data_IF_275489728527
#
_entry.id   IF_275489728527
#
_cell.length_a   1.000
_cell.length_b   1.000
_cell.length_c   1.000
_cell.angle_alpha   90.00
_cell.angle_beta   90.00
_cell.angle_gamma   90.00
#
_symmetry.space_group_name_H-M   'P 1'
#
loop_
_entity.id
_entity.type
_entity.pdbx_description
1 polymer ?
#
# COMPACT_ATOMS: atom_id res chain seq x y z
N UNK A 1 25.07 -58.07 16.76
CA UNK A 1 23.68 -57.45 16.60
C UNK A 1 23.76 -57.03 15.18
N UNK A 2 23.47 -57.61 14.09
CA UNK A 2 23.26 -57.06 12.87
C UNK A 2 22.85 -55.58 12.41
N UNK A 3 23.03 -55.20 11.72
CA UNK A 3 22.47 -53.69 11.63
C UNK A 3 21.24 -53.98 10.85
N UNK A 4 20.51 -55.09 10.11
CA UNK A 4 19.17 -55.38 10.55
C UNK A 4 18.20 -55.67 11.15
N UNK A 5 18.79 -55.78 12.46
CA UNK A 5 17.89 -55.63 13.25
C UNK A 5 18.19 -54.94 14.31
N UNK A 6 18.57 -53.84 13.78
CA UNK A 6 17.86 -52.73 14.53
C UNK A 6 17.00 -51.43 13.58
N UNK A 7 17.61 -52.07 12.56
CA UNK A 7 16.33 -51.29 11.41
C UNK A 7 14.86 -52.27 11.73
N UNK A 8 14.65 -53.50 12.03
CA UNK A 8 13.47 -53.83 12.23
C UNK A 8 13.08 -53.38 13.20
N UNK A 9 13.77 -53.27 14.33
CA UNK A 9 13.29 -52.23 15.89
C UNK A 9 12.45 -50.82 15.32
N UNK A 10 12.95 -50.20 14.46
CA UNK A 10 12.52 -48.47 14.32
C UNK A 10 11.23 -48.89 13.53
N UNK A 11 11.38 -49.75 12.55
CA UNK A 11 9.80 -49.74 11.54
C UNK A 11 9.29 -50.59 12.23
N UNK A 12 8.83 -51.22 13.29
CA UNK A 12 8.48 -51.73 14.39
C UNK A 12 7.66 -50.36 14.96
N UNK A 13 8.94 -49.53 15.31
CA UNK A 13 8.15 -48.21 16.04
C UNK A 13 7.28 -47.48 15.37
N UNK A 14 7.99 -46.84 14.35
CA UNK A 14 7.24 -46.31 13.26
C UNK A 14 5.42 -46.78 12.97
N UNK A 15 5.56 -48.17 12.99
CA UNK A 15 4.20 -48.76 12.65
C UNK A 15 3.29 -48.42 14.24
N UNK A 16 3.75 -48.69 14.70
CA UNK A 16 3.17 -48.27 16.44
C UNK A 16 2.83 -46.84 16.57
N UNK A 17 3.76 -46.11 15.91
CA UNK A 17 3.40 -44.55 15.90
C UNK A 17 2.49 -44.34 14.82
N UNK A 18 2.42 -44.82 14.12
CA UNK A 18 0.90 -44.36 12.48
C UNK A 18 -0.20 -45.21 13.18
N UNK A 19 -0.12 -46.27 14.10
CA UNK A 19 -1.52 -47.02 14.23
C UNK A 19 -1.80 -46.01 15.67
N UNK A 20 -0.73 -45.43 16.13
CA UNK A 20 -1.34 -44.07 17.44
C UNK A 20 -1.97 -43.09 16.92
N UNK A 21 -1.20 -42.85 15.90
CA UNK A 21 -1.67 -41.12 14.98
C UNK A 21 -3.34 -41.29 14.12
N UNK A 22 -3.54 -42.62 13.76
CA UNK A 22 -4.46 -43.05 13.11
C UNK A 22 -5.80 -43.45 13.87
N UNK A 23 -5.05 -44.29 15.31
CA UNK A 23 -6.51 -44.14 15.93
C UNK A 23 -6.94 -42.63 16.81
N UNK A 24 -6.25 -41.97 17.15
CA UNK A 24 -6.18 -40.44 17.65
C UNK A 24 -7.33 -39.21 16.64
N UNK A 25 -6.91 -39.61 15.69
CA UNK A 25 -7.13 -38.50 14.35
C UNK A 25 -8.89 -39.25 14.04
N UNK A 26 -9.20 -40.53 13.94
CA UNK A 26 -10.32 -41.12 13.47
C UNK A 26 -11.49 -41.63 14.62
N UNK A 27 -10.87 -41.45 15.56
CA UNK A 27 -12.15 -41.58 16.97
C UNK A 27 -12.91 -40.87 17.43
N UNK A 28 -13.01 -39.66 16.77
CA UNK A 28 -13.61 -38.15 17.06
C UNK A 28 -14.59 -37.56 15.80
N UNK A 29 -14.43 -38.33 14.04
CA UNK A 29 -15.27 -37.68 13.32
C UNK A 29 -16.41 -38.92 12.68
N UNK A 30 -16.52 -40.40 12.65
CA UNK A 30 -16.89 -40.98 12.16
C UNK A 30 -17.32 -42.08 13.26
N UNK A 31 -18.41 -41.87 14.18
CA UNK A 31 -19.03 -42.80 14.64
C UNK A 31 -19.66 -44.38 15.12
N UNK A 32 -17.81 -44.85 14.50
CA UNK A 32 -17.74 -46.56 13.72
C UNK A 32 -17.11 -46.89 15.01
N UNK A 33 -18.05 -48.19 15.39
CA UNK A 33 -16.81 -48.60 16.82
C UNK A 33 -15.93 -49.60 16.12
N UNK A 34 -15.10 -49.91 16.09
CA UNK A 34 -13.83 -50.55 15.20
C UNK A 34 -13.72 -51.86 16.59
N UNK A 35 -14.88 -52.32 16.80
CA UNK A 35 -14.37 -53.46 17.27
C UNK A 35 -14.25 -54.60 16.07
N UNK A 36 -13.11 -54.69 15.66
CA UNK A 36 -12.83 -56.17 14.84
C UNK A 36 -11.40 -56.64 14.25
N UNK A 37 -10.81 -57.86 15.00
CA UNK A 37 -9.18 -57.95 15.06
C UNK A 37 -8.94 -58.73 14.07
N UNK A 38 -9.72 -58.11 12.74
CA UNK A 38 -9.58 -59.00 11.49
C UNK A 38 -8.10 -58.67 10.91
N UNK A 39 -8.46 -57.12 10.62
CA UNK A 39 -7.62 -56.48 9.39
C UNK A 39 -6.08 -56.79 9.48
N UNK A 40 -5.54 -57.04 10.50
CA UNK A 40 -3.90 -57.16 10.51
C UNK A 40 -3.44 -58.90 9.96
N UNK A 41 -4.29 -59.98 9.52
CA UNK A 41 -3.76 -61.06 9.18
C UNK A 41 -3.78 -61.12 7.75
N UNK A 42 -4.15 -60.02 6.95
CA UNK A 42 -4.06 -60.29 5.41
C UNK A 42 -2.87 -58.96 4.89
N UNK A 43 -2.30 -58.65 6.12
CA UNK A 43 -1.06 -57.84 5.30
C UNK A 43 0.36 -58.63 4.92
N UNK A 44 0.54 -59.73 5.04
CA UNK A 44 1.73 -60.41 5.25
C UNK A 44 1.36 -61.25 3.68
N UNK A 45 0.07 -61.30 2.73
CA UNK A 45 -0.43 -62.18 2.06
C UNK A 45 0.11 -61.35 1.03
N UNK A 46 0.21 -59.89 0.86
CA UNK A 46 -0.27 -59.30 -0.35
C UNK A 46 0.89 -58.48 -1.03
N UNK A 47 1.96 -58.71 0.12
CA UNK A 47 3.44 -58.17 -0.63
C UNK A 47 4.59 -59.35 -0.54
N UNK A 48 4.59 -60.54 -1.83
CA UNK A 48 5.72 -61.36 -1.44
C UNK A 48 7.10 -60.53 -1.66
N UNK A 49 7.25 -59.76 -2.18
CA UNK A 49 8.37 -59.02 -3.03
C UNK A 49 8.61 -57.94 -2.00
N UNK A 50 10.30 -57.68 -1.33
CA UNK A 50 10.56 -56.35 -0.43
C UNK A 50 10.88 -54.98 -1.85
N UNK A 51 11.05 -55.39 -3.04
CA UNK A 51 10.89 -54.00 -4.27
C UNK A 51 9.74 -53.09 -3.93
N UNK A 52 8.57 -53.53 -4.02
CA UNK A 52 7.04 -52.59 -4.45
C UNK A 52 7.24 -51.76 -3.36
N UNK A 53 7.78 -51.97 -1.65
CA UNK A 53 7.04 -51.56 -0.37
C UNK A 53 7.59 -49.88 -0.76
N UNK A 54 9.03 -50.13 -1.43
CA UNK A 54 10.32 -48.74 -0.98
C UNK A 54 9.37 -47.93 -2.42
N UNK A 55 9.03 -48.38 -3.43
CA UNK A 55 8.09 -47.55 -4.47
C UNK A 55 7.16 -47.13 -3.56
N UNK A 56 6.13 -47.53 -3.02
CA UNK A 56 5.14 -47.64 -1.97
C UNK A 56 5.07 -46.13 -1.56
N UNK A 57 6.37 -46.38 -0.79
CA UNK A 57 7.00 -45.31 0.57
C UNK A 57 7.63 -44.33 -0.38
N UNK A 58 8.11 -44.12 -1.11
CA UNK A 58 8.74 -42.90 -2.32
C UNK A 58 7.54 -42.28 -2.94
N UNK A 59 6.13 -42.44 -2.88
CA UNK A 59 4.88 -41.60 -3.51
C UNK A 59 4.12 -41.48 -2.22
N UNK A 60 3.78 -42.08 -1.56
CA UNK A 60 3.10 -41.98 -0.66
C UNK A 60 3.73 -40.94 0.41
N UNK A 61 4.71 -40.46 1.23
CA UNK A 61 5.73 -40.08 1.73
C UNK A 61 5.15 -38.60 1.36
N UNK A 62 5.65 -38.24 0.16
CA UNK A 62 5.57 -36.93 -0.32
C UNK A 62 4.34 -36.60 -0.49
N UNK A 63 3.44 -36.77 -0.87
CA UNK A 63 2.00 -36.89 -0.86
C UNK A 63 1.40 -36.39 0.87
N UNK A 64 1.82 -37.06 1.42
CA UNK A 64 1.30 -36.94 2.83
C UNK A 64 1.52 -35.78 3.78
N UNK A 65 3.05 -35.64 3.56
CA UNK A 65 3.79 -34.78 4.11
C UNK A 65 3.22 -33.16 2.96
N UNK A 66 2.66 -33.09 1.97
CA UNK A 66 1.96 -32.33 1.47
C UNK A 66 0.76 -31.58 1.83
N UNK A 67 -0.10 -32.70 2.21
CA UNK A 67 -1.29 -32.46 2.91
C UNK A 67 -1.04 -31.98 4.68
N UNK A 68 0.03 -32.63 4.97
CA UNK A 68 0.26 -32.27 6.17
C UNK A 68 0.51 -30.80 6.51
N UNK A 69 1.43 -30.24 5.40
CA UNK A 69 1.39 -28.83 5.63
C UNK A 69 0.46 -27.97 5.35
N UNK A 70 -0.10 -28.41 4.30
CA UNK A 70 -1.31 -27.32 3.87
C UNK A 70 -2.23 -27.74 5.10
N UNK A 71 -2.63 -28.59 5.66
CA UNK A 71 -3.61 -28.55 7.59
C UNK A 71 -2.81 -28.09 8.63
N UNK A 72 -1.52 -28.02 8.61
CA UNK A 72 -1.09 -27.46 9.47
C UNK A 72 -0.94 -25.85 9.37
N UNK A 73 -0.54 -25.47 8.11
CA UNK A 73 -0.87 -23.85 7.53
C UNK A 73 -2.19 -22.91 7.91
N UNK A 74 -3.09 -23.46 7.69
CA UNK A 74 -4.67 -23.80 8.12
C UNK A 74 -5.17 -23.46 9.57
N UNK A 75 -4.08 -24.16 10.39
CA UNK A 75 -4.66 -24.29 12.01
C UNK A 75 -3.78 -23.71 13.04
N UNK A 76 -3.37 -22.46 12.35
CA UNK A 76 -2.65 -21.46 13.11
C UNK A 76 -3.38 -19.96 13.21
N UNK A 77 -4.93 -20.23 13.05
CA UNK A 77 -5.70 -19.19 13.26
C UNK A 77 -5.95 -19.36 14.34
N UNK A 78 -5.73 -18.01 15.53
CA UNK A 78 -6.10 -17.72 16.67
C UNK A 78 -5.61 -18.74 18.20
N UNK A 79 -4.39 -18.36 18.60
CA UNK A 79 -3.87 -17.70 19.82
C UNK A 79 -3.15 -16.39 19.58
N UNK A 80 -3.85 -15.49 19.22
CA UNK A 80 -2.88 -14.22 19.70
C UNK A 80 -3.72 -13.69 21.12
N UNK A 81 -2.76 -13.78 22.21
CA UNK A 81 -2.41 -13.69 23.35
C UNK A 81 -2.60 -12.41 23.15
N UNK A 82 -3.45 -11.28 22.99
CA UNK A 82 -3.67 -10.23 23.68
C UNK A 82 -3.23 -9.21 24.74
N UNK A 83 -1.42 -9.66 24.51
CA UNK A 83 -0.85 -8.45 25.02
C UNK A 83 -1.21 -7.11 24.53
N UNK A 84 -2.25 -6.80 25.88
CA UNK A 84 -2.60 -5.40 25.80
C UNK A 84 -1.12 -4.38 26.78
N UNK A 85 -0.43 -4.30 25.51
CA UNK A 85 0.89 -3.19 26.24
C UNK A 85 0.00 -1.81 24.38
N UNK A 86 0.12 -0.77 24.96
CA UNK A 86 -0.79 0.61 24.76
C UNK A 86 0.27 0.71 23.46
N UNK A 87 0.72 0.30 22.73
CA UNK A 87 1.39 0.82 21.20
C UNK A 87 0.77 0.71 19.91
N UNK A 88 0.20 1.56 19.60
CA UNK A 88 0.06 2.30 18.13
C UNK A 88 0.47 0.85 16.81
N UNK A 89 -0.33 0.33 16.80
CA UNK A 89 -0.31 -0.38 15.13
C UNK A 89 0.75 0.11 14.23
N UNK A 90 1.56 -0.36 13.19
CA UNK A 90 2.32 0.44 12.44
C UNK A 90 1.68 1.33 11.28
N UNK A 91 0.22 0.74 11.08
CA UNK A 91 -0.26 1.12 10.13
C UNK A 91 -1.13 2.57 10.63
N UNK A 92 -1.40 2.43 11.93
CA UNK A 92 -1.72 3.64 12.53
C UNK A 92 -0.65 4.55 12.99
N UNK A 93 0.77 4.82 12.66
CA UNK A 93 1.86 5.02 13.30
C UNK A 93 2.29 6.03 11.58
N UNK A 94 1.93 5.28 10.76
CA UNK A 94 2.03 5.42 9.36
C UNK A 94 0.99 6.66 8.43
N UNK A 95 -0.22 6.02 9.10
CA UNK A 95 -1.20 7.28 8.87
C UNK A 95 -1.38 8.34 9.87
N UNK A 96 -0.88 8.45 10.70
CA UNK A 96 -0.38 9.76 11.49
C UNK A 96 0.37 10.63 10.72
N UNK A 97 1.95 9.61 10.42
CA UNK A 97 2.79 10.60 9.84
C UNK A 97 2.37 11.16 8.18
N UNK A 98 1.69 10.71 7.45
CA UNK A 98 0.95 11.38 5.79
C UNK A 98 0.40 12.55 6.48
N UNK A 99 -0.67 12.08 7.68
CA UNK A 99 -1.45 13.44 8.17
C UNK A 99 -0.74 14.73 8.13
N UNK A 100 0.29 14.44 9.05
CA UNK A 100 1.04 15.65 9.56
C UNK A 100 1.86 15.86 8.25
N UNK A 101 2.67 15.45 7.53
CA UNK A 101 3.43 15.24 6.38
C UNK A 101 2.28 16.14 5.70
N UNK A 102 1.07 15.76 5.33
CA UNK A 102 0.16 16.40 4.37
C UNK A 102 -0.32 17.68 5.02
N UNK A 103 -0.58 17.75 6.44
CA UNK A 103 -0.75 19.41 7.09
C UNK A 103 0.61 20.36 7.06
N UNK A 104 2.03 19.82 6.72
CA UNK A 104 2.80 20.48 6.44
C UNK A 104 3.02 21.08 5.23
N UNK A 105 2.80 19.73 4.22
CA UNK A 105 2.56 20.54 2.23
C UNK A 105 1.48 21.83 2.31
N UNK A 106 0.51 21.60 2.86
CA UNK A 106 -0.82 22.56 3.53
C UNK A 106 -0.58 23.45 3.70
N UNK A 107 0.33 24.03 4.98
CA UNK A 107 0.87 24.94 5.62
C UNK A 107 1.74 25.42 4.66
N UNK A 108 2.49 24.97 3.73
CA UNK A 108 3.12 25.77 2.71
C UNK A 108 2.62 26.49 1.76
N UNK A 109 1.83 25.65 1.25
CA UNK A 109 0.70 26.15 0.24
C UNK A 109 0.17 27.77 0.69
N UNK A 110 -0.42 27.89 2.39
CA UNK A 110 -1.11 28.79 2.79
C UNK A 110 0.03 30.06 2.44
N UNK A 111 1.37 29.51 2.65
CA UNK A 111 2.36 30.62 2.71
C UNK A 111 2.77 31.38 1.20
N UNK A 112 2.46 30.32 0.18
CA UNK A 112 2.76 30.35 -1.11
C UNK A 112 1.72 31.75 -1.18
N UNK A 113 0.57 31.39 -1.05
CA UNK A 113 -0.69 32.29 -1.35
C UNK A 113 -0.42 33.87 -0.88
N UNK A 114 0.10 33.29 0.50
CA UNK A 114 0.06 34.64 0.99
C UNK A 114 1.13 35.86 0.30
N UNK A 115 2.60 34.93 -0.20
CA UNK A 115 4.14 35.43 -0.90
C UNK A 115 3.25 36.07 -2.29
N UNK A 116 2.56 35.40 -2.77
CA UNK A 116 1.63 35.91 -4.09
C UNK A 116 0.87 37.12 -3.97
N UNK A 117 0.05 36.96 -3.24
CA UNK A 117 -0.33 38.32 -2.79
C UNK A 117 0.10 39.48 -3.05
N UNK A 118 1.75 39.52 -2.02
CA UNK A 118 2.08 40.47 -1.88
C UNK A 118 2.80 40.57 -3.19
N UNK A 119 3.35 39.90 -4.29
CA UNK A 119 3.84 40.30 -5.07
C UNK A 119 2.74 40.80 -5.90
N UNK A 120 1.62 40.68 -6.23
CA UNK A 120 0.66 40.68 -7.08
C UNK A 120 0.14 42.80 -6.37
N UNK A 121 0.72 42.90 -5.85
CA UNK A 121 -0.24 44.00 -4.90
C UNK A 121 0.96 44.76 -4.62
N UNK A 122 2.51 44.88 -4.70
CA UNK A 122 3.62 45.50 -5.19
C UNK A 122 4.08 46.40 -5.72
N UNK A 123 4.19 47.74 -6.02
CA UNK A 123 5.05 48.58 -6.78
C UNK A 123 5.90 48.57 -7.90
N UNK A 124 5.32 48.23 -9.05
CA UNK A 124 6.30 47.58 -10.28
C UNK A 124 5.58 46.10 -10.26
N UNK A 125 4.61 45.95 -10.06
CA UNK A 125 4.13 44.47 -9.92
C UNK A 125 4.57 43.07 -10.89
N UNK A 126 5.09 42.57 -10.19
CA UNK A 126 5.77 40.96 -9.79
C UNK A 126 4.48 40.13 -10.34
N UNK A 127 3.91 40.05 -11.62
CA UNK A 127 2.22 39.31 -11.88
C UNK A 127 2.72 37.73 -12.48
N UNK A 128 3.97 37.64 -13.05
CA UNK A 128 4.71 36.12 -13.05
C UNK A 128 4.90 35.71 -11.73
N UNK A 129 5.55 36.61 -11.30
CA UNK A 129 6.04 35.59 -9.88
C UNK A 129 4.53 35.64 -9.02
N UNK A 130 3.73 36.32 -8.84
CA UNK A 130 1.99 36.16 -8.74
C UNK A 130 1.66 35.09 -9.25
N UNK A 131 1.74 34.89 -10.09
CA UNK A 131 0.79 33.40 -10.87
C UNK A 131 2.02 32.63 -10.46
N UNK A 132 3.44 32.12 -10.25
CA UNK A 132 3.99 31.22 -10.09
C UNK A 132 4.27 31.01 -8.61
N UNK A 133 3.74 31.88 -7.39
CA UNK A 133 3.44 31.45 -6.44
C UNK A 133 2.13 30.63 -6.15
N UNK A 134 0.90 31.07 -7.25
CA UNK A 134 -0.05 30.63 -6.93
C UNK A 134 -0.46 29.00 -7.89
N UNK A 135 0.41 28.85 -8.76
CA UNK A 135 0.33 27.54 -9.13
C UNK A 135 0.89 26.96 -7.96
N UNK A 136 2.19 27.03 -7.76
CA UNK A 136 3.24 26.48 -6.46
C UNK A 136 2.17 26.08 -5.32
N UNK A 137 1.75 26.99 -4.91
CA UNK A 137 0.80 27.04 -3.70
C UNK A 137 -0.44 25.49 -4.37
N UNK A 138 -1.02 25.77 -5.56
CA UNK A 138 -1.87 24.75 -6.09
C UNK A 138 -1.55 23.68 -5.98
N UNK A 139 0.14 23.26 -6.43
CA UNK A 139 0.72 21.93 -6.42
C UNK A 139 0.86 20.97 -5.40
N UNK A 140 1.08 21.77 -4.46
CA UNK A 140 1.50 22.18 -3.06
C UNK A 140 0.11 21.19 -2.25
N UNK A 141 -0.78 22.13 -2.20
CA UNK A 141 -2.47 21.73 -1.79
C UNK A 141 -2.66 20.25 -2.41
N UNK A 142 -2.73 19.86 -3.65
CA UNK A 142 -3.30 18.46 -4.08
C UNK A 142 -1.95 17.53 -3.78
N UNK A 143 -0.91 17.88 -3.77
CA UNK A 143 0.00 16.54 -2.99
C UNK A 143 -0.56 16.66 -1.61
N UNK A 144 -0.71 17.65 -1.03
CA UNK A 144 -1.23 17.23 0.63
C UNK A 144 -2.51 16.52 0.63
N UNK A 145 -3.50 17.10 -0.71
CA UNK A 145 -4.94 16.16 -0.24
C UNK A 145 -4.33 14.14 -0.61
N UNK A 146 -3.35 13.70 -1.65
CA UNK A 146 -2.64 12.93 -2.41
C UNK A 146 -2.11 11.72 -0.88
N UNK A 147 -1.50 12.60 0.15
CA UNK A 147 -1.09 12.28 0.85
C UNK A 147 -1.89 11.53 1.70
N UNK A 148 -3.08 12.66 2.12
CA UNK A 148 -4.26 12.06 2.74
C UNK A 148 -5.36 10.97 2.67
N UNK A 149 -4.74 11.05 1.09
CA UNK A 149 -6.30 9.72 0.55
C UNK A 149 -5.22 8.53 0.54
N UNK A 150 -3.86 8.58 0.38
CA UNK A 150 -3.43 7.34 -0.56
C UNK A 150 -2.14 6.27 0.93
N UNK A 151 -2.45 7.58 1.79
CA UNK A 151 -1.89 6.88 3.55
C UNK A 151 -0.89 6.43 2.77
N UNK A 152 -0.04 6.79 1.93
CA UNK A 152 1.45 6.11 1.43
C UNK A 152 2.66 7.03 1.15
N UNK A 153 3.89 7.52 2.06
CA UNK A 153 4.63 8.49 2.25
C UNK A 153 5.44 8.41 0.82
N UNK A 154 5.10 7.17 0.30
CA UNK A 154 6.59 6.87 -0.64
C UNK A 154 6.21 6.87 -2.26
N UNK A 155 6.66 7.80 -3.02
CA UNK A 155 6.74 7.90 -4.66
C UNK A 155 4.91 8.42 -5.43
N UNK A 156 4.43 9.87 -4.50
CA UNK A 156 4.50 10.65 -5.36
C UNK A 156 5.57 11.49 -5.87
N UNK A 157 5.91 10.86 -6.62
CA UNK A 157 7.54 11.05 -7.34
C UNK A 157 7.79 12.47 -7.71
N UNK A 158 9.19 12.81 -7.88
CA UNK A 158 9.36 14.38 -7.97
C UNK A 158 9.40 15.10 -9.69
N UNK A 159 7.74 14.63 -9.79
CA UNK A 159 7.16 15.37 -10.89
C UNK A 159 6.24 16.63 -9.95
N UNK A 160 6.94 17.95 -10.62
CA UNK A 160 6.12 18.98 -10.33
C UNK A 160 5.22 19.12 -11.43
N UNK A 161 4.17 17.77 -12.21
CA UNK A 161 3.50 18.05 -12.61
C UNK A 161 2.24 18.17 -12.68
N UNK A 162 1.75 19.40 -12.66
CA UNK A 162 0.46 19.42 -12.18
C UNK A 162 -0.41 18.81 -12.29
N UNK A 163 -0.56 18.77 -13.53
CA UNK A 163 -1.76 17.79 -14.40
C UNK A 163 -2.09 16.17 -13.51
N UNK A 164 -0.62 15.95 -13.48
CA UNK A 164 -0.48 14.29 -13.61
C UNK A 164 -1.12 14.12 -11.85
N UNK A 165 -0.94 15.38 -11.39
CA UNK A 165 -1.00 15.08 -9.65
C UNK A 165 -2.97 15.74 -9.52
N UNK A 166 -3.17 16.27 -10.46
CA UNK A 166 -4.92 16.91 -10.07
C UNK A 166 -5.39 15.11 -10.65
N UNK A 167 -4.96 14.81 -11.85
CA UNK A 167 -5.69 13.20 -11.98
C UNK A 167 -5.45 12.52 -10.92
N UNK A 168 -4.23 11.97 -10.22
CA UNK A 168 -3.95 10.98 -9.47
C UNK A 168 -5.02 11.54 -8.51
N UNK A 169 -5.47 12.94 -7.87
CA UNK A 169 -6.17 13.19 -7.05
C UNK A 169 -7.81 12.49 -6.97
N UNK A 170 -8.47 11.94 -8.64
CA UNK A 170 -9.53 11.74 -8.77
C UNK A 170 -10.73 12.31 -8.34
N UNK A 171 -10.10 13.90 -7.89
CA UNK A 171 -11.39 14.72 -7.16
C UNK A 171 -11.61 15.55 -8.61
N UNK A 172 -13.18 15.97 -8.98
CA UNK A 172 -13.21 16.62 -10.16
C UNK A 172 -13.26 18.31 -9.67
N UNK A 173 -12.90 18.31 -8.53
CA UNK A 173 -12.96 20.20 -8.43
C UNK A 173 -11.50 20.29 -8.40
N UNK A 174 -10.98 19.71 -7.55
CA UNK A 174 -9.09 19.42 -8.29
C UNK A 174 -8.89 19.32 -9.41
N UNK A 175 -9.08 18.67 -10.40
CA UNK A 175 -8.89 18.75 -11.37
C UNK A 175 -9.16 19.75 -12.29
N UNK A 176 -10.68 19.92 -12.19
CA UNK A 176 -10.98 21.32 -12.99
C UNK A 176 -10.20 22.49 -12.90
N UNK A 177 -9.94 22.84 -11.42
CA UNK A 177 -9.61 24.04 -10.94
C UNK A 177 -7.89 23.77 -11.40
N UNK A 178 -7.01 22.69 -11.29
CA UNK A 178 -5.88 22.52 -11.61
C UNK A 178 -5.99 23.16 -13.21
N UNK A 179 -6.72 22.23 -13.71
CA UNK A 179 -6.14 22.51 -15.55
C UNK A 179 -6.77 24.21 -15.96
N UNK A 180 -7.52 24.56 -15.39
CA UNK A 180 -7.48 26.23 -15.53
C UNK A 180 -6.50 26.82 -15.03
N UNK A 181 -6.32 26.34 -13.69
CA UNK A 181 -4.54 26.95 -13.71
C UNK A 181 -3.53 26.89 -14.65
N UNK A 182 -3.29 25.88 -14.86
CA UNK A 182 -2.56 25.37 -16.33
C UNK A 182 -2.64 26.26 -17.58
N UNK A 183 -3.91 26.70 -17.95
CA UNK A 183 -4.78 27.29 -19.00
C UNK A 183 -3.88 28.70 -18.46
N UNK A 184 -4.06 29.47 -17.70
CA UNK A 184 -3.76 30.57 -17.24
C UNK A 184 -1.94 30.56 -17.13
N UNK A 185 -1.76 29.62 -17.05
CA UNK A 185 -0.32 29.80 -16.33
C UNK A 185 0.32 29.35 -17.72
N UNK A 186 0.15 28.36 -18.60
CA UNK A 186 1.29 27.71 -19.65
C UNK A 186 2.24 27.19 -18.72
N UNK A 187 3.28 26.72 -19.08
CA UNK A 187 4.15 25.84 -18.91
C UNK A 187 4.94 26.46 -17.78
N UNK A 188 5.71 25.52 -16.79
CA UNK A 188 6.30 26.37 -15.41
C UNK A 188 7.32 27.25 -15.87
N UNK A 189 8.30 27.05 -16.96
CA UNK A 189 9.50 27.70 -17.70
C UNK A 189 8.65 29.13 -18.30
N UNK A 190 7.39 29.16 -18.45
CA UNK A 190 7.05 30.35 -19.16
C UNK A 190 7.29 31.61 -18.16
N UNK A 191 7.26 31.27 -17.08
CA UNK A 191 7.06 32.50 -15.99
C UNK A 191 8.55 32.46 -15.42
N UNK A 192 9.38 31.60 -15.56
CA UNK A 192 10.88 31.74 -14.78
C UNK A 192 11.51 32.16 -16.13
N UNK A 193 11.84 31.81 -17.21
CA UNK A 193 12.78 31.78 -18.33
C UNK A 193 12.47 32.29 -19.81
N UNK A 194 12.97 33.83 -20.09
CA UNK A 194 12.82 34.45 -21.55
C UNK A 194 13.26 33.28 -22.59
N UNK A 195 13.72 32.09 -22.45
CA UNK A 195 14.28 31.54 -23.74
C UNK A 195 12.60 30.58 -24.01
N UNK A 196 12.14 30.58 -23.14
CA UNK A 196 10.86 29.58 -22.91
C UNK A 196 9.63 30.63 -24.05
N UNK A 197 10.05 31.47 -24.18
CA UNK A 197 8.90 33.10 -25.20
C UNK A 197 9.39 33.16 -26.38
N UNK A 198 8.77 33.95 -26.93
CA UNK A 198 9.14 34.51 -28.33
C UNK A 198 10.08 35.94 -28.35
N UNK A 199 10.90 36.05 -28.45
CA UNK A 199 11.87 36.88 -28.54
C UNK A 199 11.02 38.82 -28.63
N UNK A 200 10.99 39.49 -28.22
CA UNK A 200 12.00 40.22 -27.36
C UNK A 200 11.29 39.88 -25.91
N UNK A 201 10.27 39.16 -25.69
CA UNK A 201 9.30 39.32 -24.97
C UNK A 201 10.32 38.66 -23.61
N UNK A 202 10.30 38.90 -22.38
CA UNK A 202 10.26 38.20 -21.06
C UNK A 202 9.23 37.86 -19.97
N UNK A 203 9.08 36.92 -18.84
CA UNK A 203 7.90 37.22 -18.42
C UNK A 203 6.90 37.71 -18.01
N UNK A 204 8.08 38.67 -17.48
CA UNK A 204 6.57 40.00 -17.04
C UNK A 204 5.75 40.54 -17.95
N UNK A 205 6.81 40.29 -19.42
CA UNK A 205 5.94 41.21 -20.41
C UNK A 205 4.59 40.65 -20.78
N UNK A 206 4.11 38.99 -20.34
CA UNK A 206 3.36 38.28 -20.78
C UNK A 206 2.34 38.25 -19.81
N UNK A 207 2.44 38.76 -18.13
CA UNK A 207 1.54 38.06 -17.44
C UNK A 207 0.93 39.26 -16.91
N UNK A 208 -0.82 39.94 -16.63
CA UNK A 208 -0.81 40.80 -16.77
C UNK A 208 -1.91 40.81 -15.21
N UNK A 209 -2.43 41.96 -14.81
CA UNK A 209 -3.19 41.77 -13.29
C UNK A 209 -4.48 41.08 -13.32
N UNK A 210 -4.81 41.18 -14.41
CA UNK A 210 -5.79 39.92 -15.00
C UNK A 210 -5.61 38.22 -14.52
N UNK A 211 -4.23 37.91 -15.37
CA UNK A 211 -3.56 36.61 -14.79
C UNK A 211 -3.72 36.83 -13.23
N UNK A 212 -2.63 37.37 -12.58
CA UNK A 212 -2.32 37.04 -11.29
C UNK A 212 -3.82 37.40 -10.31
N UNK A 213 -4.64 38.05 -10.75
CA UNK A 213 -6.05 38.53 -9.99
C UNK A 213 -6.84 36.67 -10.20
N UNK A 214 -7.06 36.33 -11.39
CA UNK A 214 -7.55 35.15 -11.94
C UNK A 214 -6.58 33.86 -10.96
N UNK A 215 -5.64 33.88 -10.74
CA UNK A 215 -5.15 32.72 -10.02
C UNK A 215 -4.67 33.60 -8.93
N UNK A 216 -4.88 34.27 -8.37
CA UNK A 216 -5.64 34.49 -6.65
C UNK A 216 -6.03 33.94 -6.61
N UNK A 217 -7.74 34.11 -7.27
CA UNK A 217 -9.17 33.71 -6.97
C UNK A 217 -9.48 31.89 -6.83
N UNK A 218 -8.84 31.40 -8.44
CA UNK A 218 -8.66 29.96 -8.46
C UNK A 218 -7.67 29.12 -7.50
N UNK A 219 -6.29 29.75 -6.80
CA UNK A 219 -5.78 29.43 -5.42
C UNK A 219 -6.25 29.79 -4.73
N UNK A 220 -7.35 30.30 -4.30
CA UNK A 220 -7.69 30.60 -3.21
C UNK A 220 -9.14 29.43 -3.20
N UNK A 221 -9.78 29.36 -4.16
CA UNK A 221 -11.06 28.41 -3.79
C UNK A 221 -10.78 27.08 -3.91
N UNK A 222 -9.36 26.99 -4.14
CA UNK A 222 -8.36 25.37 -3.87
C UNK A 222 -8.64 25.21 -3.04
N UNK A 223 -7.57 26.00 -2.47
CA UNK A 223 -7.34 26.29 -0.57
C UNK A 223 -8.02 26.10 0.49
N UNK A 224 -9.40 26.54 0.05
CA UNK A 224 -10.50 26.76 1.07
C UNK A 224 -11.37 25.01 0.55
N UNK A 225 -11.44 24.82 -0.26
CA UNK A 225 -12.08 23.16 -0.53
C UNK A 225 -10.80 22.67 -0.14
N UNK A 226 -9.87 22.62 -0.15
CA UNK A 226 -8.68 21.57 0.52
C UNK A 226 -8.87 21.61 2.02
N UNK A 227 -8.83 22.71 2.80
CA UNK A 227 -9.26 23.20 4.10
C UNK A 227 -10.66 21.97 4.43
N UNK A 228 -11.63 22.55 3.92
CA UNK A 228 -12.82 21.66 4.14
C UNK A 228 -12.95 20.45 4.55
N UNK A 229 -11.96 19.89 2.95
CA UNK A 229 -11.78 17.89 3.12
C UNK A 229 -10.69 17.62 4.42
N UNK A 230 -10.14 18.87 4.88
CA UNK A 230 -9.45 18.18 6.62
C UNK A 230 -10.41 18.59 7.37
N UNK A 231 -10.88 19.28 7.71
CA UNK A 231 -12.00 19.98 8.45
C UNK A 231 -13.44 18.48 9.09
N UNK A 232 -13.42 18.11 7.29
CA UNK A 232 -14.52 16.57 7.38
C UNK A 232 -14.01 15.57 7.76
N UNK A 233 -12.38 15.35 7.71
CA UNK A 233 -12.34 14.03 8.14
C UNK A 233 -11.37 13.47 9.54
N UNK A 234 -11.79 14.87 10.19
CA UNK A 234 -11.93 14.88 11.72
C UNK A 234 -12.91 15.14 12.54
#
# INVERSE_FOLDING_TARGET
>A
MSVFDSLQIEASRFLLAIRELLTSTFSDDLGVSLKNQTFLSSFDEIWPNRVWFSAFLAVLVPYMFLRIVIVTCSRSGQRRRSTSWGGDTIENIHRRRCNMEAARWFRQAEYDLTAARRDAAEEGHAFEWACFKCRQAVEKAVRSVLLMQRQRTVALSDTSDLHALAIASQDRDIIRTSLHVLTVTGSNERMLRPDSLSFPKVPRDVYSQSNADTMLELTESLLDYTRNLYLAKL
#
